data_IF_227947857062
#
_entry.id   IF_227947857062
#
_cell.length_a   1.000
_cell.length_b   1.000
_cell.length_c   1.000
_cell.angle_alpha   90.00
_cell.angle_beta   90.00
_cell.angle_gamma   90.00
#
_symmetry.space_group_name_H-M   'P 1'
#
loop_
_entity.id
_entity.type
_entity.pdbx_description
1 polymer ?
#
# COMPACT_ATOMS: atom_id res chain seq x y z
N UNK A 1 -0.92 10.02 -3.41
CA UNK A 1 -0.34 8.24 -3.45
C UNK A 1 1.10 8.40 -2.37
N UNK A 2 1.89 8.92 -2.74
CA UNK A 2 3.48 8.76 -2.10
C UNK A 2 3.35 9.20 -0.44
N UNK A 3 2.38 10.29 -0.30
CA UNK A 3 2.02 10.60 1.00
C UNK A 3 1.72 9.76 1.89
N UNK A 4 0.69 9.03 1.38
CA UNK A 4 0.10 8.12 2.04
C UNK A 4 1.15 6.64 2.40
N UNK A 5 2.11 6.39 1.45
CA UNK A 5 2.83 5.58 1.67
C UNK A 5 4.10 6.42 2.93
N UNK A 6 4.08 7.44 2.68
CA UNK A 6 5.44 8.14 3.80
C UNK A 6 4.63 8.04 5.40
N UNK A 7 3.23 7.66 5.26
CA UNK A 7 2.45 7.52 6.82
C UNK A 7 2.81 6.59 7.16
N UNK A 8 3.13 5.25 6.75
CA UNK A 8 3.87 3.92 6.83
C UNK A 8 5.05 4.63 7.69
N UNK A 9 6.26 5.35 6.98
CA UNK A 9 7.22 6.00 7.26
C UNK A 9 7.09 6.14 8.74
N UNK A 10 7.07 5.53 9.84
CA UNK A 10 7.74 6.55 10.79
C UNK A 10 9.04 6.80 11.06
N UNK A 11 9.85 8.00 11.40
CA UNK A 11 10.88 8.86 11.43
C UNK A 11 12.18 7.77 11.96
N UNK A 12 12.04 6.52 11.71
CA UNK A 12 13.15 5.75 12.55
C UNK A 12 13.03 4.49 11.38
N UNK A 13 14.00 4.36 10.55
CA UNK A 13 14.35 3.05 9.86
C UNK A 13 13.52 2.05 9.51
N UNK A 14 13.24 2.67 7.62
CA UNK A 14 12.82 1.88 6.86
C UNK A 14 13.76 1.03 5.59
N UNK A 15 13.51 0.14 5.02
CA UNK A 15 13.61 -0.68 4.31
C UNK A 15 12.80 -0.11 2.85
N UNK A 16 12.90 1.20 2.59
CA UNK A 16 12.43 1.35 1.56
C UNK A 16 12.96 0.99 0.00
N UNK A 17 12.26 0.19 -0.77
CA UNK A 17 12.92 -0.18 -1.87
C UNK A 17 11.78 -0.17 -3.13
N UNK A 18 12.57 0.11 -4.19
CA UNK A 18 11.77 0.42 -5.86
C UNK A 18 12.24 -1.34 -6.64
N UNK A 19 10.90 -1.72 -6.66
CA UNK A 19 10.91 -3.00 -7.18
C UNK A 19 10.37 -2.73 -8.93
N UNK A 20 11.45 -2.68 -9.75
CA UNK A 20 10.82 -2.40 -11.33
C UNK A 20 11.05 -3.79 -12.15
N UNK A 21 10.24 -3.91 -13.10
CA UNK A 21 10.18 -4.75 -13.92
C UNK A 21 9.15 -5.01 -15.41
N UNK A 22 9.00 -5.44 -16.35
CA UNK A 22 8.50 -5.87 -17.73
C UNK A 22 6.60 -5.24 -17.26
N UNK A 23 6.68 -5.65 -16.08
CA UNK A 23 4.77 -5.96 -15.95
C UNK A 23 4.43 -4.67 -15.17
N UNK A 24 5.59 -3.89 -14.02
CA UNK A 24 5.24 -3.00 -13.14
C UNK A 24 6.23 -2.38 -12.44
N UNK A 25 5.74 -0.96 -11.94
CA UNK A 25 6.82 -0.82 -10.83
C UNK A 25 6.21 -1.11 -9.46
N UNK A 26 7.15 -1.61 -8.33
CA UNK A 26 6.65 -1.71 -7.17
C UNK A 26 6.89 -0.70 -6.25
N UNK A 27 6.09 -0.30 -4.96
CA UNK A 27 6.73 0.59 -4.51
C UNK A 27 6.83 -0.18 -2.97
N UNK A 28 8.35 -0.68 -2.07
CA UNK A 28 8.15 -1.56 -1.31
C UNK A 28 8.53 -0.90 0.31
N UNK A 29 8.08 -0.96 1.30
CA UNK A 29 8.23 -0.20 2.18
C UNK A 29 8.46 -2.06 3.05
N UNK A 30 9.43 -2.50 3.39
CA UNK A 30 9.54 -3.70 4.14
C UNK A 30 9.76 -3.44 5.58
N UNK A 31 9.36 -4.25 6.68
CA UNK A 31 9.42 -3.88 8.08
C UNK A 31 10.71 -4.71 8.62
N UNK A 32 11.26 -3.86 9.83
CA UNK A 32 12.14 -5.29 10.77
C UNK A 32 10.75 -5.52 11.93
N UNK A 33 10.79 -6.53 12.72
CA UNK A 33 10.25 -6.99 13.73
C UNK A 33 8.77 -6.70 13.55
N UNK A 34 7.89 -6.16 14.76
CA UNK A 34 6.77 -5.94 14.17
C UNK A 34 5.76 -4.82 14.06
N UNK A 35 6.09 -4.06 13.02
CA UNK A 35 5.61 -3.21 12.23
C UNK A 35 4.87 -3.59 11.28
N UNK A 36 4.67 -2.55 10.07
CA UNK A 36 3.61 -2.82 9.07
C UNK A 36 4.97 -3.59 7.49
N UNK A 37 4.35 -4.60 7.02
CA UNK A 37 4.88 -4.21 5.40
C UNK A 37 3.82 -4.11 4.61
N UNK A 38 4.35 -3.16 3.41
CA UNK A 38 3.07 -2.29 2.52
C UNK A 38 3.99 -2.73 0.66
N UNK A 39 3.10 -3.20 0.08
CA UNK A 39 3.46 -2.98 -1.36
C UNK A 39 2.57 -1.87 -2.06
N UNK A 40 3.38 -1.13 -2.78
CA UNK A 40 1.68 -0.58 -3.82
C UNK A 40 2.16 -0.52 -5.08
N UNK A 41 2.01 -1.28 -6.01
CA UNK A 41 2.53 -2.02 -7.53
C UNK A 41 1.22 -1.13 -8.44
N UNK A 42 2.18 -0.37 -9.32
CA UNK A 42 1.59 0.12 -10.56
C UNK A 42 1.50 -1.17 -11.79
N UNK A 43 0.62 -1.19 -11.98
CA UNK A 43 0.70 -2.15 -13.42
C UNK A 43 1.41 -1.73 -14.34
N UNK A 44 1.66 -2.74 -15.44
CA UNK A 44 1.63 -1.96 -16.60
C UNK A 44 1.45 -0.68 -17.58
N UNK A 45 -0.15 -1.20 -17.81
CA UNK A 45 -0.75 -0.44 -17.85
C UNK A 45 -1.53 0.88 -17.47
N UNK A 46 -0.68 1.44 -16.07
CA UNK A 46 -0.63 2.82 -15.51
C UNK A 46 0.48 3.75 -17.04
N UNK A 47 1.24 3.14 -17.23
CA UNK A 47 2.44 3.93 -17.88
C UNK A 47 1.73 3.84 -19.13
N UNK A 48 2.20 5.22 -19.58
CA UNK A 48 2.57 5.62 -20.90
C UNK A 48 3.30 3.84 -22.09
N UNK A 49 4.57 4.84 -20.78
CA UNK A 49 5.85 3.62 -21.85
C UNK A 49 6.59 2.98 -20.67
N UNK A 50 6.92 1.47 -20.94
CA UNK A 50 7.96 1.15 -20.03
C UNK A 50 9.36 0.47 -20.85
N UNK A 51 10.46 1.15 -20.38
CA UNK A 51 11.47 0.48 -21.10
C UNK A 51 11.74 -0.17 -20.00
N UNK A 52 12.20 -1.66 -19.84
CA UNK A 52 13.50 -2.65 -18.72
C UNK A 52 14.05 -3.51 -19.80
N UNK A 53 15.17 -3.31 -19.16
CA UNK A 53 16.01 -4.50 -20.04
C UNK A 53 16.61 -5.55 -18.88
N UNK A 54 15.84 -6.85 -19.31
CA UNK A 54 15.78 -8.17 -18.19
C UNK A 54 17.06 -8.31 -17.68
N UNK A 55 18.50 -8.24 -18.85
CA UNK A 55 19.52 -7.83 -17.97
C UNK A 55 20.24 -6.91 -16.87
N UNK A 56 19.20 -5.86 -16.74
CA UNK A 56 20.05 -5.15 -15.38
C UNK A 56 19.14 -5.86 -14.15
N UNK A 57 18.40 -6.40 -14.19
CA UNK A 57 17.76 -7.21 -13.36
C UNK A 57 19.01 -7.50 -12.00
N UNK A 58 18.82 -7.64 -10.95
CA UNK A 58 19.56 -7.87 -9.30
C UNK A 58 19.08 -9.00 -8.21
N UNK A 59 17.79 -9.74 -9.13
CA UNK A 59 16.68 -10.03 -8.53
C UNK A 59 16.01 -11.07 -9.21
N UNK A 60 15.54 -12.42 -9.11
CA UNK A 60 14.53 -12.76 -9.90
C UNK A 60 13.35 -12.51 -10.28
N UNK A 61 13.40 -11.22 -9.50
CA UNK A 61 11.61 -10.36 -9.67
C UNK A 61 11.93 -9.29 -10.62
N UNK A 62 13.27 -8.86 -10.80
CA UNK A 62 13.31 -7.69 -11.73
C UNK A 62 14.97 -6.83 -10.91
N UNK A 63 14.61 -5.48 -10.70
CA UNK A 63 15.45 -4.90 -10.26
C UNK A 63 14.63 -4.00 -9.07
N UNK A 64 15.99 -4.53 -8.15
CA UNK A 64 15.28 -3.51 -6.71
C UNK A 64 16.33 -2.43 -6.55
N UNK A 65 16.11 -1.28 -5.87
CA UNK A 65 16.90 -0.09 -5.65
C UNK A 65 16.30 0.59 -4.37
N UNK A 66 17.15 0.41 -3.15
CA UNK A 66 17.05 1.00 -2.27
C UNK A 66 17.26 2.78 -2.09
N UNK A 67 15.86 3.75 -1.70
CA UNK A 67 16.04 4.81 -1.72
C UNK A 67 15.27 5.48 -0.41
N UNK A 68 15.98 6.60 -0.33
CA UNK A 68 15.86 7.19 1.00
C UNK A 68 14.51 7.83 1.09
N UNK A 69 13.08 7.34 0.97
CA UNK A 69 11.72 7.74 1.38
C UNK A 69 11.50 8.70 1.32
N UNK A 70 12.52 9.57 2.65
CA UNK A 70 11.79 10.54 2.52
C UNK A 70 12.49 11.96 1.78
N UNK A 71 13.83 11.63 1.13
CA UNK A 71 13.91 12.19 -0.36
C UNK A 71 13.11 11.85 -0.89
N UNK A 72 12.93 10.71 -1.65
CA UNK A 72 11.49 10.01 -2.63
C UNK A 72 10.11 11.19 -2.58
N UNK A 73 9.79 11.23 -1.07
CA UNK A 73 8.38 12.06 -1.28
C UNK A 73 8.83 13.67 -1.15
N UNK A 74 9.61 14.10 -0.80
CA UNK A 74 10.35 15.52 -0.91
C UNK A 74 10.43 15.68 -2.58
N UNK A 75 11.28 14.44 -3.41
CA UNK A 75 10.92 14.59 -4.86
C UNK A 75 9.97 14.87 -5.64
N UNK A 76 9.03 14.32 -5.46
CA UNK A 76 7.21 13.90 -5.60
C UNK A 76 6.89 15.10 -5.62
N UNK A 77 6.84 16.03 -4.12
CA UNK A 77 6.21 17.17 -3.98
C UNK A 77 7.06 18.46 -4.70
N UNK A 78 7.85 18.10 -4.68
CA UNK A 78 8.63 19.23 -6.01
C UNK A 78 8.32 19.14 -7.48
N UNK A 79 7.64 18.19 -8.12
CA UNK A 79 6.50 17.89 -8.65
C UNK A 79 5.32 18.59 -8.60
N UNK A 80 5.19 19.77 -9.94
CA UNK A 80 4.26 20.01 -10.58
C UNK A 80 2.78 19.26 -11.26
N UNK A 81 1.95 18.63 -10.16
CA UNK A 81 0.64 17.70 -10.77
C UNK A 81 -0.46 18.61 -11.39
N UNK A 82 -0.29 20.06 -11.14
CA UNK A 82 -1.46 20.67 -11.83
C UNK A 82 -1.38 21.05 -13.16
N UNK A 83 -0.35 20.01 -14.22
CA UNK A 83 -0.32 20.76 -15.60
C UNK A 83 0.08 19.58 -16.18
N UNK A 84 -0.55 19.24 -17.43
CA UNK A 84 -0.69 18.01 -18.46
C UNK A 84 0.93 17.83 -18.43
N UNK A 85 1.90 17.99 -17.76
CA UNK A 85 3.39 17.30 -17.83
C UNK A 85 3.71 15.96 -17.54
N UNK A 86 4.68 15.09 -18.35
CA UNK A 86 5.05 13.73 -18.26
C UNK A 86 5.94 13.76 -17.35
N UNK A 87 6.16 12.81 -16.51
CA UNK A 87 6.97 12.52 -15.46
C UNK A 87 7.79 11.33 -16.08
N UNK A 88 8.89 11.21 -16.13
CA UNK A 88 9.54 10.15 -16.56
C UNK A 88 10.19 9.54 -15.16
N UNK A 89 10.74 8.11 -15.07
CA UNK A 89 11.17 8.15 -13.87
C UNK A 89 12.60 7.16 -14.90
N UNK A 90 13.71 7.30 -14.78
CA UNK A 90 14.69 7.04 -15.47
C UNK A 90 16.00 6.46 -14.72
N UNK A 91 16.67 5.46 -14.71
CA UNK A 91 17.57 4.15 -13.90
C UNK A 91 19.15 4.33 -14.94
N UNK A 92 19.72 4.85 -14.94
CA UNK A 92 21.12 3.79 -15.45
C UNK A 92 21.47 3.50 -14.80
N UNK A 93 22.45 2.29 -14.76
CA UNK A 93 23.22 1.47 -13.87
C UNK A 93 24.52 2.26 -13.54
N UNK A 94 24.92 3.20 -14.62
CA UNK A 94 26.28 3.49 -13.93
C UNK A 94 26.52 4.46 -13.19
N UNK A 95 24.89 5.29 -13.40
CA UNK A 95 24.80 6.71 -12.49
C UNK A 95 24.91 6.67 -11.06
N UNK A 96 24.62 5.40 -10.57
CA UNK A 96 24.19 5.18 -9.34
C UNK A 96 22.89 6.49 -8.48
N UNK A 97 22.51 6.78 -9.73
CA UNK A 97 21.08 7.31 -8.97
C UNK A 97 19.68 7.02 -9.64
N UNK A 98 18.56 7.78 -9.39
CA UNK A 98 17.68 7.68 -9.88
C UNK A 98 16.90 9.18 -10.25
N UNK A 99 16.58 9.32 -11.59
CA UNK A 99 16.09 10.36 -12.32
C UNK A 99 14.47 10.17 -12.47
N UNK A 100 13.93 11.41 -12.09
CA UNK A 100 12.88 11.36 -12.01
C UNK A 100 13.03 13.20 -12.86
N UNK A 101 12.24 12.73 -14.34
CA UNK A 101 11.87 14.39 -14.84
C UNK A 101 10.73 14.73 -15.08
N UNK A 102 10.39 15.72 -14.97
CA UNK A 102 8.80 16.32 -15.30
C UNK A 102 9.41 17.24 -16.76
N UNK A 103 8.50 16.98 -17.76
CA UNK A 103 8.63 17.29 -19.10
C UNK A 103 6.89 18.02 -19.30
N UNK A 104 6.82 19.20 -20.03
CA UNK A 104 5.65 19.72 -20.90
C UNK A 104 5.41 19.14 -21.98
N UNK A 105 4.51 18.34 -21.90
CA UNK A 105 3.77 17.68 -23.61
C UNK A 105 3.55 18.88 -24.76
N UNK A 106 4.37 19.05 -25.70
CA UNK A 106 4.37 19.96 -26.81
C UNK A 106 2.90 19.00 -27.70
N UNK A 107 2.08 20.37 -28.23
CA UNK A 107 0.48 19.80 -28.38
C UNK A 107 1.11 19.89 -29.76
N UNK A 108 1.76 20.31 -30.82
CA UNK A 108 2.04 20.59 -32.16
C UNK A 108 3.27 19.88 -32.98
N UNK A 109 3.92 18.79 -32.16
CA UNK A 109 5.19 18.16 -33.05
C UNK A 109 5.05 16.76 -33.10
N UNK A 110 4.75 16.15 -33.86
CA UNK A 110 5.20 14.68 -34.06
C UNK A 110 6.64 13.75 -33.85
N UNK A 111 7.57 14.67 -33.92
CA UNK A 111 8.57 14.33 -32.92
C UNK A 111 8.53 14.36 -31.17
N UNK A 112 8.63 13.60 -30.64
CA UNK A 112 8.81 13.39 -29.58
C UNK A 112 9.97 14.28 -28.51
N UNK A 113 9.94 15.85 -29.15
CA UNK A 113 10.77 16.58 -28.32
C UNK A 113 10.20 16.98 -26.80
N UNK A 114 10.44 16.74 -25.97
CA UNK A 114 9.79 17.37 -24.35
C UNK A 114 10.56 18.21 -24.06
N UNK A 115 10.37 19.52 -23.83
CA UNK A 115 10.80 20.69 -22.94
C UNK A 115 11.29 20.00 -21.58
N UNK A 116 12.01 19.30 -20.92
CA UNK A 116 12.32 18.85 -19.69
C UNK A 116 12.69 20.41 -18.73
N UNK A 117 11.40 20.27 -18.15
CA UNK A 117 11.14 21.31 -16.74
C UNK A 117 11.88 21.17 -15.82
N UNK A 118 11.84 19.95 -15.30
CA UNK A 118 12.50 19.91 -14.07
C UNK A 118 13.26 18.56 -13.93
N UNK A 119 14.38 18.13 -13.37
CA UNK A 119 15.17 16.99 -13.13
C UNK A 119 15.40 16.95 -11.71
N UNK A 120 15.34 15.81 -10.52
CA UNK A 120 15.41 15.58 -9.74
C UNK A 120 16.41 14.06 -9.98
N UNK A 121 17.61 13.82 -9.02
CA UNK A 121 18.89 12.95 -9.00
C UNK A 121 18.14 13.25 -7.41
N UNK A 122 17.94 11.42 -7.68
CA UNK A 122 18.04 10.43 -5.76
C UNK A 122 18.99 9.32 -5.96
N UNK A 123 19.71 9.57 -5.13
CA UNK A 123 20.74 8.78 -4.66
C UNK A 123 20.46 7.11 -4.37
N UNK A 124 21.14 6.31 -4.99
CA UNK A 124 20.61 4.87 -4.22
C UNK A 124 21.45 4.36 -3.36
N UNK A 125 20.82 4.08 -2.38
CA UNK A 125 21.41 3.48 -0.93
C UNK A 125 22.13 2.49 -1.31
N UNK A 126 23.49 2.11 -1.44
CA UNK A 126 24.79 0.85 -1.61
C UNK A 126 24.16 -0.36 -0.36
N UNK A 127 24.09 -1.39 -0.79
CA UNK A 127 23.30 -2.55 -0.31
C UNK A 127 24.15 -3.56 0.47
N UNK A 128 24.99 -3.13 0.95
CA UNK A 128 25.66 -4.31 1.37
C UNK A 128 25.25 -5.20 2.86
N UNK A 129 23.55 -4.67 2.93
CA UNK A 129 23.12 -5.16 4.17
C UNK A 129 21.51 -5.82 4.32
N UNK A 130 21.24 -5.77 2.91
CA UNK A 130 20.08 -6.33 2.95
C UNK A 130 19.85 -7.73 1.72
N UNK A 131 19.02 -8.35 2.23
CA UNK A 131 19.04 -9.96 1.83
C UNK A 131 17.70 -9.05 0.18
N UNK A 132 18.07 -8.40 -0.82
CA UNK A 132 17.12 -7.86 -2.07
C UNK A 132 16.30 -9.38 -2.24
N UNK A 133 16.94 -10.98 -2.19
CA UNK A 133 16.15 -11.70 -2.68
C UNK A 133 14.38 -12.09 -1.83
N UNK A 134 14.71 -11.38 -0.86
CA UNK A 134 13.41 -11.52 -0.20
C UNK A 134 12.87 -9.91 -0.14
N UNK A 135 12.80 -9.48 -1.30
CA UNK A 135 11.86 -8.20 -1.77
C UNK A 135 11.23 -8.81 -3.21
N UNK A 136 9.61 -8.69 -2.64
CA UNK A 136 8.79 -9.46 -3.33
C UNK A 136 7.53 -7.93 -4.05
N UNK A 137 7.04 -8.66 -5.10
CA UNK A 137 6.21 -7.71 -5.68
C UNK A 137 4.50 -8.46 -4.40
N UNK A 138 4.68 -9.54 -3.92
CA UNK A 138 3.41 -9.83 -2.79
C UNK A 138 4.57 -10.21 -1.14
N UNK A 139 3.77 -9.91 0.06
CA UNK A 139 4.02 -10.46 0.99
C UNK A 139 2.77 -11.58 1.65
N UNK A 140 1.99 -11.99 0.69
CA UNK A 140 0.95 -12.89 0.89
C UNK A 140 1.22 -14.23 1.10
N UNK A 141 1.40 -14.40 2.44
CA UNK A 141 2.01 -16.48 1.90
C UNK A 141 0.48 -17.20 1.20
N UNK A 142 0.94 -17.85 0.81
CA UNK A 142 0.43 -18.60 -0.27
C UNK A 142 -0.28 -19.96 1.02
N UNK A 143 -0.93 -18.95 1.83
CA UNK A 143 -1.46 -20.29 3.14
C UNK A 143 -2.83 -20.37 3.38
N UNK A 144 -3.57 -21.28 4.20
CA UNK A 144 -4.81 -21.37 4.67
C UNK A 144 -4.93 -19.87 5.66
N UNK A 145 -6.33 -18.92 5.32
CA UNK A 145 -6.59 -18.06 6.12
C UNK A 145 -7.55 -18.64 7.03
N UNK A 146 -7.63 -17.89 8.09
CA UNK A 146 -8.69 -18.22 9.24
C UNK A 146 -10.03 -17.55 9.06
N UNK A 147 -9.42 -16.21 8.47
CA UNK A 147 -10.68 -15.55 7.51
C UNK A 147 -10.20 -15.00 6.67
N UNK A 148 -11.13 -15.13 5.35
CA UNK A 148 -11.28 -14.33 3.93
C UNK A 148 -12.16 -13.86 3.62
N UNK A 149 -12.23 -12.22 3.23
CA UNK A 149 -13.31 -11.48 2.80
C UNK A 149 -13.09 -10.82 1.69
N UNK A 150 -14.07 -10.52 0.80
CA UNK A 150 -13.59 -10.11 -0.69
C UNK A 150 -14.79 -8.93 -0.95
N UNK A 151 -14.74 -7.78 -0.87
CA UNK A 151 -15.94 -6.78 -1.33
C UNK A 151 -15.54 -5.51 -1.85
N UNK A 152 -16.36 -4.59 -2.11
CA UNK A 152 -15.73 -3.19 -2.96
C UNK A 152 -16.19 -2.28 -1.80
N UNK A 153 -15.37 -1.49 -2.11
CA UNK A 153 -15.42 -0.14 -0.92
C UNK A 153 -16.34 0.04 -0.69
N UNK A 154 -16.91 0.96 -1.84
CA UNK A 154 -18.41 1.25 -1.87
C UNK A 154 -18.43 2.42 -1.40
N UNK A 155 -19.34 3.36 -1.03
CA UNK A 155 -19.79 4.56 0.09
C UNK A 155 -19.30 4.54 2.11
N UNK A 156 -19.23 2.96 2.08
CA UNK A 156 -18.89 2.46 3.98
C UNK A 156 -17.14 2.93 4.09
N UNK A 157 -16.98 2.80 2.66
CA UNK A 157 -15.06 3.09 3.03
C UNK A 157 -14.72 4.74 2.83
N UNK A 158 -15.80 5.45 2.49
CA UNK A 158 -15.76 6.78 2.57
C UNK A 158 -15.73 7.48 4.29
N UNK A 159 -16.53 6.18 4.82
CA UNK A 159 -16.54 6.97 6.17
C UNK A 159 -15.04 6.59 7.13
N UNK A 160 -13.97 5.70 6.32
CA UNK A 160 -13.26 5.43 7.03
C UNK A 160 -12.07 6.74 7.07
N UNK A 161 -11.87 7.24 6.39
CA UNK A 161 -10.83 8.52 5.98
C UNK A 161 -11.92 9.42 6.60
N UNK A 162 -13.11 9.73 6.53
CA UNK A 162 -13.87 10.84 8.06
C UNK A 162 -13.71 10.46 9.18
N UNK A 163 -14.00 9.16 9.47
CA UNK A 163 -14.76 9.22 10.71
C UNK A 163 -12.57 8.65 11.47
N UNK A 164 -12.22 7.65 10.66
CA UNK A 164 -10.61 7.44 11.74
C UNK A 164 -9.66 8.69 11.46
N UNK A 165 -9.73 9.49 10.89
CA UNK A 165 -8.79 10.32 10.78
C UNK A 165 -9.30 11.44 12.06
N UNK A 166 -10.29 11.36 12.27
CA UNK A 166 -10.86 11.95 13.69
C UNK A 166 -10.36 11.14 14.73
N UNK A 167 -10.80 10.04 15.03
CA UNK A 167 -10.47 8.95 16.11
C UNK A 167 -8.99 9.22 16.47
N UNK A 168 -8.51 10.28 17.69
CA UNK A 168 -7.20 9.96 18.39
C UNK A 168 -6.97 8.66 19.09
N UNK A 169 -7.72 7.44 18.63
CA UNK A 169 -7.28 6.22 20.08
C UNK A 169 -6.20 5.56 19.14
N UNK A 170 -5.15 5.29 19.94
CA UNK A 170 -4.07 4.42 19.36
C UNK A 170 -4.80 3.16 19.05
N UNK A 171 -5.84 2.54 19.48
CA UNK A 171 -6.45 1.40 18.50
C UNK A 171 -7.73 0.95 18.67
N UNK A 172 -8.07 -0.14 17.51
CA UNK A 172 -8.82 0.07 16.69
C UNK A 172 -9.57 -1.86 16.91
N UNK A 173 -10.85 -1.93 17.19
CA UNK A 173 -10.84 -3.50 17.50
C UNK A 173 -11.50 -3.29 16.38
N UNK A 174 -11.69 -4.91 15.55
CA UNK A 174 -12.27 -5.40 14.44
C UNK A 174 -13.06 -6.77 15.36
N UNK A 175 -14.36 -6.91 14.76
CA UNK A 175 -15.14 -7.84 15.52
C UNK A 175 -16.05 -8.09 14.23
N UNK A 176 -15.76 -9.41 14.27
CA UNK A 176 -15.82 -10.38 12.72
C UNK A 176 -16.95 -11.08 13.35
N UNK A 177 -18.75 -11.55 13.26
CA UNK A 177 -19.29 -12.35 13.40
C UNK A 177 -19.97 -13.32 12.68
N UNK A 178 -19.39 -14.33 12.69
CA UNK A 178 -19.92 -14.96 11.42
C UNK A 178 -21.35 -16.24 12.43
N UNK A 179 -21.41 -15.87 13.34
CA UNK A 179 -22.78 -16.47 14.22
C UNK A 179 -23.82 -16.40 13.90
N UNK A 180 -24.25 -15.22 12.66
CA UNK A 180 -25.67 -15.07 12.48
C UNK A 180 -25.49 -15.02 10.99
N UNK A 181 -26.11 -16.10 10.63
CA UNK A 181 -25.94 -16.93 9.24
C UNK A 181 -27.60 -16.32 8.62
N UNK A 182 -27.48 -14.87 8.44
CA UNK A 182 -28.47 -14.47 7.72
C UNK A 182 -27.72 -13.63 6.28
N UNK A 183 -27.78 -14.51 5.28
CA UNK A 183 -28.17 -14.66 4.00
C UNK A 183 -26.67 -14.26 3.45
N UNK A 184 -25.69 -14.95 4.26
CA UNK A 184 -24.11 -14.61 4.01
C UNK A 184 -23.60 -13.20 3.78
N UNK A 185 -24.29 -12.90 5.23
CA UNK A 185 -24.13 -11.59 6.09
C UNK A 185 -22.75 -11.57 6.95
N UNK A 186 -21.29 -11.46 6.63
CA UNK A 186 -20.60 -10.78 8.29
C UNK A 186 -20.75 -9.91 8.38
N UNK A 187 -20.94 -8.89 10.06
CA UNK A 187 -20.64 -7.94 10.44
C UNK A 187 -19.51 -7.58 10.68
N UNK A 188 -18.50 -6.92 10.29
CA UNK A 188 -17.32 -6.11 10.49
C UNK A 188 -17.78 -5.00 11.27
N UNK A 189 -17.38 -5.05 12.71
CA UNK A 189 -17.31 -4.09 13.80
C UNK A 189 -16.19 -3.19 13.97
N UNK A 190 -15.94 -2.03 13.49
CA UNK A 190 -14.30 -1.26 13.88
C UNK A 190 -15.35 -0.43 15.31
N UNK A 191 -14.10 -0.31 15.83
CA UNK A 191 -14.74 0.27 17.63
C UNK A 191 -13.20 0.81 18.00
N UNK A 192 -13.24 1.92 18.87
CA UNK A 192 -12.27 2.16 19.62
C UNK A 192 -12.17 1.97 20.83
N UNK A 193 -10.87 1.27 21.20
CA UNK A 193 -10.67 1.09 22.58
C UNK A 193 -10.77 2.12 23.78
N UNK A 194 -11.99 2.24 23.80
CA UNK A 194 -12.44 2.94 25.19
C UNK A 194 -11.78 4.58 25.39
N UNK A 195 -12.11 5.76 25.62
CA UNK A 195 -13.03 5.73 26.57
C UNK A 195 -14.56 6.61 26.30
N UNK A 196 -15.58 5.97 26.99
CA UNK A 196 -16.75 6.62 27.34
C UNK A 196 -17.92 7.80 26.93
N UNK A 197 -17.40 8.29 25.35
CA UNK A 197 -18.31 9.55 25.00
C UNK A 197 -18.83 8.90 23.45
N UNK A 198 -17.68 8.80 22.51
CA UNK A 198 -18.41 8.21 21.40
C UNK A 198 -18.19 7.13 21.07
N UNK A 199 -18.69 6.05 20.75
CA UNK A 199 -18.29 4.98 20.63
C UNK A 199 -18.63 4.78 18.85
N UNK A 200 -18.24 4.83 18.09
CA UNK A 200 -18.35 5.23 16.40
C UNK A 200 -18.34 4.07 16.36
N UNK A 201 -19.04 2.76 15.13
CA UNK A 201 -19.51 1.40 15.30
C UNK A 201 -19.44 2.09 13.46
N UNK A 202 -18.51 1.05 12.76
CA UNK A 202 -18.33 0.83 11.12
C UNK A 202 -18.82 -0.33 11.22
N UNK A 203 -20.26 -0.63 10.24
CA UNK A 203 -20.25 -1.74 9.84
C UNK A 203 -20.10 -2.17 8.21
N UNK A 204 -19.45 -3.26 8.29
CA UNK A 204 -18.94 -3.32 6.98
C UNK A 204 -20.32 -4.79 6.58
N UNK A 205 -20.45 -4.93 5.00
CA UNK A 205 -21.60 -6.04 5.22
C UNK A 205 -21.09 -5.86 3.64
N UNK A 206 -22.66 -6.86 2.57
CA UNK A 206 -22.35 -7.03 1.29
C UNK A 206 -21.01 -7.56 0.81
N UNK A 207 -20.07 -8.63 1.31
CA UNK A 207 -19.44 -9.08 0.56
C UNK A 207 -19.86 -10.04 -0.53
N UNK A 208 -18.76 -9.93 -1.51
CA UNK A 208 -18.72 -10.72 -2.73
C UNK A 208 -18.46 -12.24 -2.12
N UNK A 209 -17.45 -12.57 -1.09
CA UNK A 209 -16.91 -13.88 -0.96
C UNK A 209 -16.79 -13.83 0.79
N UNK A 210 -16.82 -14.64 1.67
CA UNK A 210 -16.99 -15.12 3.07
C UNK A 210 -16.03 -16.45 3.23
N UNK A 211 -15.45 -16.14 4.04
CA UNK A 211 -14.82 -17.62 4.67
C UNK A 211 -14.25 -16.99 6.19
N UNK A 212 -14.98 -18.24 6.87
CA UNK A 212 -14.58 -18.23 8.29
C UNK A 212 -15.39 -19.21 8.89
N UNK A 213 -14.80 -19.82 10.22
CA UNK A 213 -15.69 -20.38 11.27
C UNK A 213 -16.97 -20.10 11.33
N UNK A 214 -17.86 -20.47 12.21
CA UNK A 214 -19.09 -20.52 12.37
C UNK A 214 -18.97 -19.32 14.17
N UNK A 215 -18.34 -19.03 14.14
CA UNK A 215 -17.85 -17.92 15.62
C UNK A 215 -17.53 -16.66 15.57
N UNK A 216 -17.41 -16.23 16.77
CA UNK A 216 -16.99 -14.77 16.63
C UNK A 216 -15.78 -14.59 16.55
N UNK A 217 -15.03 -13.76 16.10
CA UNK A 217 -13.21 -13.19 16.61
C UNK A 217 -13.51 -11.69 16.39
N UNK A 218 -12.30 -11.39 17.69
CA UNK A 218 -11.86 -10.26 17.90
C UNK A 218 -10.32 -10.34 17.72
N UNK A 219 -10.21 -8.75 16.72
CA UNK A 219 -8.41 -8.71 16.96
C UNK A 219 -8.67 -7.07 16.95
N UNK A 220 -7.37 -6.41 17.79
CA UNK A 220 -7.07 -5.25 17.81
C UNK A 220 -5.94 -4.99 17.10
N UNK A 221 -6.36 -3.75 16.25
CA UNK A 221 -4.80 -3.13 15.46
C UNK A 221 -4.63 -1.76 16.18
N UNK A 222 -2.94 -1.42 15.76
CA UNK A 222 -2.60 0.02 15.85
C UNK A 222 -3.75 0.91 14.86
N UNK A 223 -4.15 1.99 15.21
CA UNK A 223 -5.04 2.53 14.48
C UNK A 223 -4.11 3.46 13.35
N UNK A 224 -2.48 3.66 13.87
CA UNK A 224 -1.63 4.64 12.85
C UNK A 224 -1.40 3.45 11.88
N UNK A 225 -1.30 2.29 11.75
CA UNK A 225 -0.94 1.43 10.70
C UNK A 225 -2.34 1.08 10.11
N UNK A 226 -3.57 0.63 10.05
CA UNK A 226 -4.69 0.46 9.95
C UNK A 226 -5.16 1.77 9.08
N UNK A 227 -4.72 3.14 9.17
CA UNK A 227 -5.51 4.47 8.73
C UNK A 227 -4.91 4.30 7.19
N UNK A 228 -3.26 4.34 6.92
CA UNK A 228 -3.01 4.48 5.64
C UNK A 228 -2.97 3.55 4.64
N UNK A 229 -3.84 2.58 5.37
CA UNK A 229 -4.16 0.59 4.49
C UNK A 229 -5.03 1.41 3.65
N UNK A 230 -6.37 1.84 4.40
CA UNK A 230 -7.70 2.14 3.75
C UNK A 230 -7.66 3.67 3.08
N UNK A 231 -6.47 4.73 2.95
CA UNK A 231 -6.07 6.02 2.29
C UNK A 231 -5.87 5.50 0.66
N UNK A 232 -5.31 4.14 0.44
CA UNK A 232 -5.59 3.88 -1.03
C UNK A 232 -6.90 3.60 -1.66
N UNK A 233 -7.61 3.31 -0.89
CA UNK A 233 -9.02 3.17 -1.63
C UNK A 233 -9.81 4.37 -2.10
N UNK A 234 -10.47 3.68 -2.55
CA UNK A 234 -11.72 4.89 -3.16
C UNK A 234 -13.07 3.67 -3.60
N UNK A 235 -14.08 4.29 -3.73
CA UNK A 235 -15.37 3.72 -3.85
C UNK A 235 -15.68 2.48 -4.71
N UNK A 236 -14.77 2.14 -5.74
CA UNK A 236 -14.73 1.49 -6.49
C UNK A 236 -14.00 0.53 -6.30
N UNK A 237 -12.74 0.80 -5.64
CA UNK A 237 -11.78 -0.39 -5.28
C UNK A 237 -12.10 -1.66 -4.93
N UNK A 238 -11.61 -2.82 -5.24
CA UNK A 238 -11.72 -4.00 -4.95
C UNK A 238 -10.85 -4.37 -3.96
N UNK A 239 -11.53 -5.13 -2.51
CA UNK A 239 -10.65 -5.04 -1.16
C UNK A 239 -10.94 -6.92 -1.46
N UNK A 240 -9.69 -7.31 -0.68
CA UNK A 240 -10.10 -8.87 -0.20
C UNK A 240 -9.10 -8.62 1.38
N UNK A 241 -9.95 -8.34 2.30
CA UNK A 241 -9.29 -9.02 3.95
C UNK A 241 -9.18 -10.58 4.09
N UNK A 242 -8.24 -10.91 4.73
CA UNK A 242 -7.68 -11.65 4.95
C UNK A 242 -6.85 -11.71 6.55
N UNK A 243 -7.32 -12.84 7.40
CA UNK A 243 -6.34 -12.74 8.75
C UNK A 243 -5.97 -14.07 9.06
N UNK A 244 -4.89 -14.16 9.39
CA UNK A 244 -4.27 -15.71 9.23
C UNK A 244 -4.74 -15.72 10.84
N UNK A 245 -3.93 -17.40 11.16
CA UNK A 245 -4.17 -17.91 12.29
C UNK A 245 -3.16 -17.29 13.63
N UNK A 246 -2.50 -16.40 13.22
CA UNK A 246 -1.97 -15.49 14.80
C UNK A 246 -2.45 -13.76 14.62
N UNK A 247 -3.70 -13.74 13.86
CA UNK A 247 -4.37 -12.66 13.82
C UNK A 247 -3.58 -11.35 13.18
N UNK A 248 -2.65 -11.74 12.57
CA UNK A 248 -2.70 -10.65 11.25
C UNK A 248 -3.20 -10.45 10.02
N UNK A 249 -3.05 -9.14 10.21
CA UNK A 249 -3.97 -8.45 9.57
C UNK A 249 -3.35 -8.35 7.97
N UNK A 250 -3.88 -9.06 6.46
CA UNK A 250 -3.78 -8.94 5.02
C UNK A 250 -4.56 -7.76 4.75
N UNK A 251 -4.33 -6.90 3.98
CA UNK A 251 -5.44 -6.18 3.09
C UNK A 251 -4.81 -5.73 1.72
N UNK A 252 -5.22 -6.64 0.73
CA UNK A 252 -5.30 -6.21 -0.74
C UNK A 252 -6.00 -5.28 -1.09
N UNK A 253 -5.68 -4.52 -1.69
CA UNK A 253 -6.98 -3.36 -2.93
C UNK A 253 -6.45 -3.29 -3.98
N UNK A 254 -7.21 -3.67 -4.64
CA UNK A 254 -7.62 -3.36 -6.18
C UNK A 254 -8.11 -2.25 -6.78
N UNK A 255 -7.81 -1.66 -7.29
CA UNK A 255 -8.37 -0.05 -8.30
C UNK A 255 -7.88 -0.69 -9.86
N UNK A 256 -8.90 -1.23 -10.41
CA UNK A 256 -8.46 -2.04 -11.50
C UNK A 256 -8.91 -0.61 -13.02
N UNK A 257 -9.43 0.72 -12.49
CA UNK A 257 -9.89 1.70 -13.06
C UNK A 257 -8.24 2.71 -13.20
N UNK A 258 -7.22 2.52 -12.04
CA UNK A 258 -6.51 3.21 -11.61
C UNK A 258 -5.02 2.68 -12.68
N UNK A 259 -5.30 1.10 -12.44
CA UNK A 259 -4.35 0.01 -12.53
C UNK A 259 -3.47 0.29 -11.53
N UNK A 260 -3.88 0.14 -10.24
CA UNK A 260 -3.34 0.23 -8.71
C UNK A 260 -3.10 -0.73 -7.95
N UNK A 261 -2.77 -1.53 -7.56
CA UNK A 261 -2.91 -2.58 -6.34
C UNK A 261 -1.93 -2.35 -5.25
N UNK A 262 -2.37 -2.40 -3.88
CA UNK A 262 -1.46 -2.60 -2.78
C UNK A 262 -1.65 -3.78 -2.04
N UNK A 263 -0.50 -4.11 -1.12
CA UNK A 263 -0.74 -5.11 -0.50
C UNK A 263 -0.29 -4.54 0.76
N UNK A 264 -1.05 -5.00 2.79
CA UNK A 264 -0.32 -4.54 3.22
C UNK A 264 -0.37 -5.61 4.24
N UNK A 265 0.61 -5.79 4.92
CA UNK A 265 0.32 -6.48 6.43
C UNK A 265 0.57 -5.85 7.68
N UNK A 266 -0.49 -5.93 8.38
CA UNK A 266 -0.74 -5.05 9.41
C UNK A 266 -0.55 -6.18 10.33
N UNK A 267 0.40 -6.37 11.98
CA UNK A 267 0.40 -7.52 12.39
C UNK A 267 -0.66 -7.22 13.66
N UNK A 268 -1.87 -8.16 14.25
CA UNK A 268 -2.54 -7.89 15.51
C UNK A 268 -1.64 -7.54 16.47
N UNK A 269 -2.46 -6.52 17.75
CA UNK A 269 -1.52 -6.01 18.69
C UNK A 269 -1.77 -7.04 19.55
N UNK A 270 -0.15 -7.20 19.87
CA UNK A 270 0.14 -8.54 20.81
C UNK A 270 -0.26 -7.96 22.18
N UNK A 271 -0.92 -8.89 23.13
CA UNK A 271 -1.16 -8.49 24.13
C UNK A 271 0.42 -8.56 25.44
N UNK A 272 0.65 -7.29 25.23
CA UNK A 272 2.03 -6.76 26.33
C UNK A 272 1.30 -7.02 27.64
N UNK A 273 1.51 -8.15 28.10
CA UNK A 273 1.47 -8.49 29.59
C UNK A 273 2.46 -7.86 29.83
N UNK A 274 2.56 -6.95 30.49
CA UNK A 274 3.66 -6.37 31.40
C UNK A 274 3.43 -6.76 32.53
#
# INVERSE_FOLDING_TARGET
MFGNLAKYAGKNQLDFHILVNLSSISFIIKKRGNITSTVLQLKRDFFKKINFQENMSNTASGYVMKVNMEDFDLSYKLLDPGNENMINIEYEKDCSYLMIRQSKKQQNNPSFQCDTQKTIKLDILDEEQVDKDSISMSFIPNQDYLISLEFTSGSSFNLVDKVFSQIKETCLTFVFDFSILNNQQVEVNCVPNNVVNESFKVSMTNFKKIKGDYQKYQYDYYTKLILPAFSFMNKETNVSMKINHDGALFLISRDENANIQTETIIPMLENTID
#
